data_IF_364280895808
#
_entry.id   IF_364280895808
#
_cell.length_a   1.000
_cell.length_b   1.000
_cell.length_c   1.000
_cell.angle_alpha   90.00
_cell.angle_beta   90.00
_cell.angle_gamma   90.00
#
_symmetry.space_group_name_H-M   'P 1'
#
loop_
_entity.id
_entity.type
_entity.pdbx_description
1 polymer ?
#
# COMPACT_ATOMS: atom_id res chain seq x y z
N UNK A 1 -23.07 11.50 -4.86
CA UNK A 1 -23.41 11.44 -3.21
C UNK A 1 -22.03 11.61 -2.82
N UNK A 2 -21.89 11.76 -1.41
CA UNK A 2 -20.71 11.16 -0.75
C UNK A 2 -20.81 10.74 0.35
N UNK A 3 -19.78 10.15 0.29
CA UNK A 3 -19.83 8.74 1.32
C UNK A 3 -18.54 8.93 2.04
N UNK A 4 -18.55 8.37 3.58
CA UNK A 4 -17.08 8.49 4.61
C UNK A 4 -16.60 6.96 4.84
N UNK A 5 -15.69 6.85 4.58
CA UNK A 5 -15.37 5.21 5.37
C UNK A 5 -15.47 5.36 6.74
N UNK A 6 -15.85 4.16 7.75
CA UNK A 6 -16.65 3.82 8.95
C UNK A 6 -15.26 2.81 9.85
N UNK A 7 -14.77 2.80 8.66
CA UNK A 7 -13.73 1.42 8.98
C UNK A 7 -12.74 1.23 7.74
N UNK A 8 -11.60 0.84 8.12
CA UNK A 8 -11.01 0.28 6.37
C UNK A 8 -11.21 0.11 5.58
N UNK A 9 -11.65 0.38 4.21
CA UNK A 9 -12.58 0.23 3.23
C UNK A 9 -11.46 -0.48 2.27
N UNK A 10 -11.79 -2.06 1.91
CA UNK A 10 -11.46 -2.44 0.61
C UNK A 10 -11.68 -1.86 -0.67
N UNK A 11 -11.05 -1.07 -1.35
CA UNK A 11 -11.42 -0.67 -3.15
C UNK A 11 -10.36 -1.78 -4.20
N UNK A 12 -12.06 -2.20 -4.55
CA UNK A 12 -11.57 -2.82 -5.99
C UNK A 12 -11.60 -2.32 -7.18
N UNK A 13 -11.27 -3.10 -8.19
CA UNK A 13 -11.47 -2.92 -9.56
C UNK A 13 -12.51 -3.70 -10.20
N UNK A 14 -13.61 -4.48 -9.35
CA UNK A 14 -14.06 -5.01 -9.74
C UNK A 14 -15.91 -5.12 -9.13
N UNK A 15 -16.94 -5.29 -9.64
CA UNK A 15 -17.76 -4.94 -8.84
C UNK A 15 -18.68 -6.35 -8.12
N UNK A 16 -17.88 -7.29 -8.63
CA UNK A 16 -17.96 -8.78 -8.49
C UNK A 16 -16.91 -9.15 -6.98
N UNK A 17 -17.52 -8.38 -5.37
CA UNK A 17 -16.28 -8.26 -4.86
C UNK A 17 -17.09 -9.34 -4.01
N UNK A 18 -18.12 -10.35 -4.32
CA UNK A 18 -18.47 -11.58 -3.21
C UNK A 18 -17.67 -12.80 -4.41
N UNK A 19 -17.39 -12.54 -5.42
CA UNK A 19 -16.69 -13.90 -6.43
C UNK A 19 -15.24 -13.90 -6.03
N UNK A 20 -14.32 -12.78 -5.04
CA UNK A 20 -13.46 -13.03 -5.05
C UNK A 20 -13.20 -13.65 -3.35
N UNK A 21 -14.26 -13.73 -2.89
CA UNK A 21 -13.88 -14.10 -1.38
C UNK A 21 -15.16 -15.73 -1.43
N UNK A 22 -14.76 -16.59 -1.37
CA UNK A 22 -15.22 -18.09 -1.58
C UNK A 22 -15.35 -18.81 -2.59
N UNK A 23 -15.17 -18.21 -3.90
CA UNK A 23 -15.35 -18.97 -4.80
C UNK A 23 -16.53 -19.57 -5.11
N UNK A 24 -16.75 -20.62 -5.76
CA UNK A 24 -17.56 -21.83 -5.94
C UNK A 24 -17.99 -22.43 -4.42
N UNK A 25 -16.48 -22.74 -3.83
CA UNK A 25 -16.48 -24.01 -2.76
C UNK A 25 -16.37 -23.26 -1.64
N UNK A 26 -16.57 -22.16 -1.39
CA UNK A 26 -16.86 -21.20 -0.17
C UNK A 26 -15.43 -21.24 0.83
N UNK A 27 -13.92 -21.38 0.23
CA UNK A 27 -13.05 -21.65 0.90
C UNK A 27 -11.89 -21.53 0.76
N UNK A 28 -11.75 -20.53 -0.50
CA UNK A 28 -10.83 -19.85 -1.12
C UNK A 28 -10.96 -18.65 -2.02
N UNK A 29 -9.52 -18.02 -2.19
CA UNK A 29 -9.65 -16.73 -2.63
C UNK A 29 -9.32 -16.47 -4.04
N UNK A 30 -10.12 -15.47 -4.94
CA UNK A 30 -9.42 -15.47 -6.27
C UNK A 30 -8.00 -14.57 -6.04
N UNK A 31 -7.10 -15.22 -6.41
CA UNK A 31 -5.48 -15.08 -5.79
C UNK A 31 -5.06 -15.57 -7.78
N UNK A 32 -3.90 -15.17 -7.99
CA UNK A 32 -2.87 -15.18 -8.90
C UNK A 32 -2.03 -16.14 -8.86
N UNK A 33 -1.57 -16.89 -9.62
CA UNK A 33 -0.49 -18.00 -9.47
C UNK A 33 0.81 -17.76 -8.44
N UNK A 34 0.86 -16.16 -8.45
CA UNK A 34 1.53 -15.54 -7.51
C UNK A 34 0.87 -15.36 -5.57
N UNK A 35 -0.41 -15.82 -5.57
CA UNK A 35 -1.01 -15.43 -4.38
C UNK A 35 -1.44 -14.12 -4.43
N UNK A 36 -1.77 -13.18 -5.03
CA UNK A 36 -2.03 -11.82 -5.27
C UNK A 36 -3.79 -11.69 -5.63
N UNK A 37 -4.45 -10.97 -5.32
CA UNK A 37 -5.57 -10.16 -5.32
C UNK A 37 -5.52 -9.23 -6.15
N UNK A 38 -5.45 -9.70 -7.10
CA UNK A 38 -5.38 -8.52 -8.68
C UNK A 38 -6.92 -7.44 -8.83
N UNK A 39 -7.66 -7.97 -8.05
CA UNK A 39 -8.89 -7.25 -7.78
C UNK A 39 -8.99 -6.23 -6.76
N UNK A 40 -8.07 -6.42 -5.95
CA UNK A 40 -7.86 -5.44 -4.92
C UNK A 40 -6.73 -4.21 -5.90
N UNK A 41 -7.02 -2.48 -5.36
CA UNK A 41 -6.63 -1.98 -5.89
C UNK A 41 -5.90 -1.60 -4.65
N UNK A 42 -6.26 -0.80 -3.19
CA UNK A 42 -5.70 -0.40 -2.18
C UNK A 42 -7.13 -0.60 -0.93
N UNK A 43 -6.47 -0.38 0.27
CA UNK A 43 -7.44 -0.16 1.42
C UNK A 43 -7.94 1.11 1.61
N UNK A 44 -8.33 1.56 1.29
CA UNK A 44 -8.80 3.27 2.30
C UNK A 44 -9.22 3.20 3.52
N UNK A 45 -8.27 4.02 3.95
CA UNK A 45 -8.66 4.52 5.45
C UNK A 45 -9.81 5.25 6.00
N UNK A 46 -10.12 4.81 7.41
CA UNK A 46 -11.30 5.56 7.93
C UNK A 46 -11.36 6.58 7.85
N UNK A 47 -12.18 7.74 7.22
CA UNK A 47 -12.45 8.62 7.19
C UNK A 47 -12.20 9.09 6.20
N UNK A 48 -11.73 8.75 4.83
CA UNK A 48 -11.53 8.42 3.39
C UNK A 48 -13.22 8.89 2.79
N UNK A 49 -13.17 9.37 2.26
CA UNK A 49 -14.25 10.28 1.36
C UNK A 49 -14.32 9.62 -0.25
N UNK A 50 -15.48 9.55 -0.39
CA UNK A 50 -16.05 8.65 -1.62
C UNK A 50 -17.03 9.57 -2.52
N UNK A 51 -16.54 9.45 -3.79
CA UNK A 51 -17.76 9.98 -4.62
C UNK A 51 -18.53 9.33 -4.98
N UNK A 52 -19.64 8.72 -4.48
CA UNK A 52 -19.95 7.79 -5.66
C UNK A 52 -20.99 8.14 -6.97
N UNK A 53 -20.88 7.16 -7.90
CA UNK A 53 -20.90 7.58 -9.15
C UNK A 53 -22.14 6.72 -9.57
N UNK A 54 -21.75 5.17 -9.34
CA UNK A 54 -23.13 4.15 -9.76
C UNK A 54 -23.74 3.89 -8.25
N UNK A 55 -24.97 2.96 -8.33
CA UNK A 55 -25.10 1.77 -6.79
C UNK A 55 -25.64 0.96 -7.64
N UNK A 56 -25.11 -0.06 -7.15
CA UNK A 56 -25.20 -1.45 -7.38
C UNK A 56 -26.29 -2.11 -6.42
N UNK A 57 -27.04 -3.11 -6.61
CA UNK A 57 -28.08 -3.52 -6.03
C UNK A 57 -27.23 -4.86 -6.02
N UNK A 58 -27.04 -5.60 -4.64
CA UNK A 58 -26.53 -6.94 -4.96
C UNK A 58 -27.78 -8.07 -4.35
N UNK A 59 -27.99 -9.16 -4.60
CA UNK A 59 -28.64 -10.06 -4.16
C UNK A 59 -29.18 -9.90 -2.54
N UNK A 60 -27.69 -9.55 -2.41
CA UNK A 60 -27.67 -9.18 -0.70
C UNK A 60 -28.47 -7.98 -0.01
N UNK A 61 -29.03 -7.76 1.19
CA UNK A 61 -29.52 -6.57 1.60
C UNK A 61 -28.69 -5.58 1.12
N UNK A 62 -27.46 -5.69 0.55
CA UNK A 62 -26.16 -4.26 0.94
C UNK A 62 -26.02 -3.93 -0.72
N UNK A 63 -25.45 -2.50 -0.96
CA UNK A 63 -24.89 -2.29 -2.20
C UNK A 63 -23.64 -1.83 -2.32
N UNK A 64 -23.32 -2.38 -3.95
CA UNK A 64 -21.25 -1.58 -4.19
C UNK A 64 -21.68 -0.33 -5.27
N UNK A 65 -20.98 0.27 -4.39
CA UNK A 65 -20.54 1.61 -4.91
C UNK A 65 -19.44 1.50 -6.17
N UNK A 66 -19.84 2.33 -7.26
CA UNK A 66 -18.88 2.70 -8.16
C UNK A 66 -18.65 4.26 -7.42
N UNK A 67 -17.05 4.45 -7.27
CA UNK A 67 -16.48 5.65 -6.62
C UNK A 67 -15.56 6.40 -7.17
N UNK A 68 -15.33 7.79 -7.42
CA UNK A 68 -14.38 8.10 -7.30
C UNK A 68 -13.65 8.85 -6.27
N UNK A 69 -12.21 8.24 -6.19
CA UNK A 69 -11.77 8.73 -5.14
C UNK A 69 -10.47 9.85 -5.46
N UNK A 70 -10.61 10.78 -4.99
CA UNK A 70 -9.57 11.83 -5.15
C UNK A 70 -8.05 11.85 -4.83
N UNK A 71 -7.89 11.34 -3.81
CA UNK A 71 -6.54 10.77 -3.14
C UNK A 71 -5.94 9.51 -3.85
N UNK A 72 -6.74 8.93 -5.33
CA UNK A 72 -6.48 7.64 -5.57
C UNK A 72 -6.98 7.95 -7.23
N UNK A 73 -5.87 8.56 -7.85
CA UNK A 73 -6.07 8.51 -9.07
C UNK A 73 -6.24 7.75 -9.66
N UNK A 74 -7.25 6.82 -10.38
CA UNK A 74 -7.44 5.98 -11.42
C UNK A 74 -8.22 5.76 -12.57
N UNK A 75 -7.41 4.83 -13.49
CA UNK A 75 -8.43 4.99 -14.93
C UNK A 75 -9.15 3.51 -15.33
N UNK A 76 -9.11 3.41 -13.67
CA UNK A 76 -10.08 1.74 -13.47
C UNK A 76 -11.25 2.21 -13.24
N UNK A 77 -12.37 1.81 -13.23
CA UNK A 77 -14.00 1.22 -12.48
C UNK A 77 -13.46 1.26 -10.96
N UNK A 78 -14.16 1.79 -9.56
CA UNK A 78 -13.34 1.45 -8.55
C UNK A 78 -14.69 1.29 -7.76
N UNK A 79 -14.63 0.34 -6.83
CA UNK A 79 -15.81 0.11 -6.52
C UNK A 79 -15.48 -0.36 -4.48
N UNK A 80 -16.43 -0.13 -3.79
CA UNK A 80 -16.54 -0.29 -2.38
C UNK A 80 -17.90 -0.89 -2.31
N UNK A 81 -18.11 -1.74 -1.14
CA UNK A 81 -19.23 -2.24 -0.36
C UNK A 81 -19.99 -1.29 0.47
N UNK A 82 -21.14 -1.02 -0.02
CA UNK A 82 -21.74 0.08 1.51
C UNK A 82 -21.92 0.04 3.05
N UNK A 83 -21.33 -0.94 3.24
CA UNK A 83 -21.07 -1.65 4.34
C UNK A 83 -19.91 -0.86 5.37
N UNK A 84 -18.98 -0.50 4.63
CA UNK A 84 -17.49 0.25 5.38
C UNK A 84 -17.86 1.24 5.54
N UNK A 85 -18.80 1.89 4.42
CA UNK A 85 -19.02 3.71 4.91
C UNK A 85 -20.55 3.97 5.05
N UNK A 86 -20.86 5.47 5.67
CA UNK A 86 -22.09 6.10 5.56
C UNK A 86 -22.08 7.66 4.44
N UNK A 87 -23.61 7.84 4.56
CA UNK A 87 -23.65 9.06 4.02
C UNK A 87 -22.95 10.04 4.46
N UNK A 88 -21.71 11.05 3.72
CA UNK A 88 -21.40 12.43 4.20
C UNK A 88 -21.26 13.42 3.46
N UNK A 89 -21.62 14.48 4.50
CA UNK A 89 -21.33 15.85 3.70
C UNK A 89 -20.45 16.25 3.49
N UNK A 90 -19.68 15.81 3.91
CA UNK A 90 -17.50 15.91 3.52
C UNK A 90 -17.23 16.09 1.94
N UNK A 91 -16.42 16.71 1.74
CA UNK A 91 -16.08 16.55 0.37
C UNK A 91 -14.78 15.92 0.03
N UNK A 92 -14.00 16.32 1.22
CA UNK A 92 -12.82 15.99 1.24
C UNK A 92 -12.32 15.58 2.67
N UNK A 93 -11.51 14.13 3.10
CA UNK A 93 -11.04 14.05 3.99
C UNK A 93 -10.35 15.16 4.86
N UNK A 94 -10.51 15.32 6.43
CA UNK A 94 -9.73 16.01 7.13
C UNK A 94 -7.89 16.15 6.61
N UNK A 95 -7.18 17.02 7.16
CA UNK A 95 -5.90 17.47 6.56
C UNK A 95 -5.21 16.45 7.41
N UNK A 96 -3.71 16.18 6.87
CA UNK A 96 -2.94 14.80 7.69
C UNK A 96 -2.58 15.75 8.86
N UNK A 97 -2.37 15.16 9.86
CA UNK A 97 -1.27 15.78 10.85
C UNK A 97 -0.02 15.32 10.28
N UNK A 98 1.19 16.28 10.77
CA UNK A 98 2.38 16.60 10.57
C UNK A 98 2.78 15.36 11.50
N UNK A 99 3.51 13.98 10.87
CA UNK A 99 3.82 13.13 11.84
C UNK A 99 5.16 13.53 12.04
N UNK A 100 6.17 13.72 13.47
CA UNK A 100 7.51 13.67 13.34
C UNK A 100 8.30 12.51 12.86
N UNK A 101 9.52 13.04 12.44
CA UNK A 101 10.52 11.74 12.13
C UNK A 101 10.53 10.32 12.97
N UNK A 102 10.64 11.07 14.23
CA UNK A 102 10.77 9.64 15.49
C UNK A 102 10.06 8.87 15.49
N UNK A 103 8.11 9.29 15.60
CA UNK A 103 7.36 8.12 15.10
C UNK A 103 7.30 7.75 13.99
N UNK A 104 7.66 8.16 12.84
CA UNK A 104 7.74 7.25 11.87
C UNK A 104 8.81 6.46 11.97
N UNK A 105 9.93 6.15 12.42
CA UNK A 105 11.38 5.45 12.75
C UNK A 105 10.39 4.33 13.54
N UNK A 106 9.97 4.70 14.57
CA UNK A 106 9.13 4.03 15.78
C UNK A 106 8.19 2.82 14.79
N UNK A 107 7.07 3.55 14.13
CA UNK A 107 6.04 2.87 13.76
C UNK A 107 6.32 1.69 12.59
N UNK A 108 7.41 2.43 11.55
CA UNK A 108 8.79 1.40 10.87
C UNK A 108 8.92 0.36 11.34
N UNK A 109 9.64 0.25 12.20
CA UNK A 109 9.83 -0.86 13.81
C UNK A 109 9.15 -1.79 14.23
N UNK A 110 8.00 -1.21 14.54
CA UNK A 110 6.71 -1.76 14.68
C UNK A 110 6.34 -2.79 13.81
N UNK A 111 6.41 -2.36 12.90
CA UNK A 111 6.13 -3.52 11.51
C UNK A 111 7.15 -4.78 11.10
N UNK A 112 8.07 -4.27 11.89
CA UNK A 112 9.01 -5.40 11.09
C UNK A 112 8.19 -6.69 11.38
N UNK A 113 8.49 -7.68 10.49
CA UNK A 113 8.05 -9.53 11.07
C UNK A 113 6.43 -8.95 10.23
N UNK A 114 5.77 -8.33 9.75
CA UNK A 114 4.33 -8.42 9.11
C UNK A 114 4.32 -8.58 8.00
N UNK A 115 3.21 -9.71 7.78
CA UNK A 115 3.19 -10.44 6.40
C UNK A 115 3.05 -9.12 4.99
N UNK A 116 3.94 -9.62 4.14
CA UNK A 116 3.45 -8.92 2.79
C UNK A 116 2.10 -9.53 2.27
N UNK A 117 1.32 -8.20 1.56
CA UNK A 117 -0.06 -8.55 0.88
C UNK A 117 0.33 -7.63 -0.10
N UNK A 118 -0.09 -7.83 -1.35
CA UNK A 118 -0.43 -7.44 -2.73
C UNK A 118 -1.67 -6.48 -2.07
N UNK A 119 -1.36 -5.21 -2.52
CA UNK A 119 -2.44 -4.03 -2.81
C UNK A 119 -2.41 -3.86 -1.24
N UNK A 120 -1.79 -4.46 0.04
CA UNK A 120 -1.87 -4.18 1.15
C UNK A 120 -1.26 -3.18 1.50
N UNK A 121 -2.31 -2.54 2.74
CA UNK A 121 -1.75 -1.81 3.55
C UNK A 121 -2.64 -1.24 4.90
N UNK A 122 -2.94 -2.26 5.26
CA UNK A 122 -3.24 -2.64 7.01
C UNK A 122 -2.40 -3.96 7.68
N UNK A 123 -1.60 -3.96 8.08
CA UNK A 123 -0.77 -4.37 8.52
C UNK A 123 -1.42 -6.06 9.92
N UNK A 124 -2.45 -5.44 10.76
CA UNK A 124 -3.29 -5.99 11.33
C UNK A 124 -4.95 -6.83 10.53
N UNK A 125 -4.99 -6.09 9.14
CA UNK A 125 -6.07 -6.78 8.24
C UNK A 125 -7.32 -6.09 8.73
N UNK A 126 -8.34 -6.55 8.57
CA UNK A 126 -9.99 -6.20 8.48
C UNK A 126 -10.47 -7.09 8.87
N UNK A 127 -11.06 -6.96 10.16
CA UNK A 127 -11.30 -8.40 11.39
C UNK A 127 -13.24 -8.51 10.65
N UNK A 128 -13.71 -7.52 10.44
CA UNK A 128 -14.84 -7.32 9.51
C UNK A 128 -15.27 -7.46 8.20
N UNK A 129 -14.08 -8.26 7.54
CA UNK A 129 -13.74 -9.18 6.26
C UNK A 129 -14.88 -10.25 6.49
N UNK A 130 -14.52 -10.72 7.78
CA UNK A 130 -14.74 -12.06 8.03
C UNK A 130 -16.26 -12.56 7.98
N UNK A 131 -17.26 -11.20 9.07
CA UNK A 131 -18.54 -10.80 8.89
C UNK A 131 -19.26 -10.72 7.31
N UNK A 132 -18.46 -9.70 6.80
CA UNK A 132 -19.27 -9.52 5.82
C UNK A 132 -19.18 -10.69 4.24
N UNK A 133 -18.52 -11.46 4.22
CA UNK A 133 -17.40 -12.37 3.44
C UNK A 133 -17.47 -13.59 4.33
N UNK A 134 -17.87 -14.12 4.46
CA UNK A 134 -17.83 -14.93 5.86
C UNK A 134 -17.29 -16.18 5.19
N UNK A 135 -16.49 -17.43 4.85
CA UNK A 135 -16.15 -18.50 4.90
C UNK A 135 -16.98 -19.68 4.87
N UNK A 136 -17.57 -20.17 4.09
CA UNK A 136 -18.52 -21.33 4.24
C UNK A 136 -18.13 -22.45 4.92
N UNK A 137 -16.58 -22.44 4.85
CA UNK A 137 -16.04 -23.77 5.65
C UNK A 137 -14.70 -22.85 6.56
N UNK A 138 -14.31 -23.65 8.23
CA UNK A 138 -13.11 -23.16 8.40
C UNK A 138 -11.88 -23.39 7.44
N UNK A 139 -10.93 -21.91 7.58
CA UNK A 139 -9.96 -21.74 7.43
C UNK A 139 -8.72 -21.85 7.88
N UNK A 140 -7.76 -22.18 7.73
CA UNK A 140 -6.46 -22.35 7.72
C UNK A 140 -5.80 -20.92 8.34
N UNK A 141 -5.11 -20.30 9.20
CA UNK A 141 -4.85 -19.18 9.48
C UNK A 141 -4.06 -18.22 8.37
N UNK A 142 -3.39 -18.68 7.46
CA UNK A 142 -2.44 -17.96 6.37
C UNK A 142 -3.90 -17.95 5.53
N UNK A 143 -4.58 -18.33 5.55
CA UNK A 143 -5.87 -18.09 4.35
C UNK A 143 -6.59 -16.99 5.00
N UNK A 144 -6.88 -16.99 6.11
CA UNK A 144 -7.46 -16.41 7.22
C UNK A 144 -6.90 -14.75 7.41
N UNK A 145 -5.66 -15.16 7.67
CA UNK A 145 -4.80 -13.85 6.98
C UNK A 145 -5.33 -12.87 5.92
N UNK A 146 -5.19 -13.79 4.94
CA UNK A 146 -5.28 -13.34 2.99
C UNK A 146 -7.08 -12.54 3.18
N UNK A 147 -8.16 -13.45 3.84
CA UNK A 147 -9.49 -13.21 3.93
C UNK A 147 -9.42 -11.55 4.54
N UNK A 148 -8.80 -11.33 5.32
CA UNK A 148 -8.94 -10.04 6.09
C UNK A 148 -8.02 -8.51 5.61
N UNK A 149 -7.19 -9.50 4.51
CA UNK A 149 -6.37 -9.01 4.22
C UNK A 149 -5.23 -7.92 4.58
N UNK A 150 -4.72 -8.85 5.41
CA UNK A 150 -3.43 -8.81 6.30
C UNK A 150 -2.77 -8.89 5.74
N UNK A 151 -1.71 -7.36 5.55
CA UNK A 151 -0.43 -6.69 5.61
C UNK A 151 0.07 -5.80 4.74
N UNK A 152 0.79 -5.43 4.19
CA UNK A 152 1.87 -4.53 3.63
C UNK A 152 2.20 -5.03 2.66
N UNK A 153 1.56 -4.04 1.18
CA UNK A 153 2.74 -4.24 -0.08
C UNK A 153 4.04 -3.11 0.65
N UNK A 154 4.51 -2.76 -0.48
CA UNK A 154 5.91 -1.89 -0.20
C UNK A 154 5.64 -0.49 0.18
N UNK A 155 4.78 0.26 -1.23
CA UNK A 155 4.54 1.40 -0.88
C UNK A 155 2.93 1.46 0.76
N UNK A 156 2.81 0.20 0.66
CA UNK A 156 1.70 0.30 1.93
C UNK A 156 2.07 0.59 2.92
N UNK A 157 3.27 -0.02 3.31
CA UNK A 157 3.89 0.24 4.75
C UNK A 157 3.96 1.57 4.89
N UNK A 158 4.68 2.63 4.33
CA UNK A 158 5.09 4.21 4.04
C UNK A 158 3.36 4.77 3.81
N UNK A 159 2.22 4.16 3.13
CA UNK A 159 0.71 4.69 3.39
C UNK A 159 0.30 4.44 4.87
N UNK A 160 0.54 2.98 5.45
CA UNK A 160 0.32 3.09 6.72
C UNK A 160 0.88 3.25 7.97
N UNK A 161 2.09 4.26 7.69
CA UNK A 161 2.77 4.35 8.85
C UNK A 161 2.67 5.88 8.63
N UNK A 162 2.10 6.57 7.49
CA UNK A 162 1.50 7.88 7.58
C UNK A 162 0.51 7.98 8.28
N UNK A 163 -0.38 7.25 8.02
CA UNK A 163 -1.90 7.50 8.02
C UNK A 163 -2.32 8.31 6.43
N UNK A 164 -1.80 7.82 5.54
CA UNK A 164 -2.15 8.44 4.08
C UNK A 164 -1.47 9.61 3.26
N UNK A 165 -0.95 10.09 4.26
CA UNK A 165 0.21 11.19 3.94
C UNK A 165 0.97 11.14 2.26
N UNK A 166 1.48 9.92 2.39
CA UNK A 166 2.61 9.33 1.34
C UNK A 166 1.13 9.03 0.19
N UNK A 167 1.87 9.21 -1.16
CA UNK A 167 1.00 7.97 -2.03
C UNK A 167 1.37 7.01 -2.17
N UNK A 168 -0.34 6.30 -2.43
CA UNK A 168 -0.32 5.06 -2.73
C UNK A 168 0.65 4.39 -3.35
N UNK A 169 0.94 4.79 -4.43
CA UNK A 169 1.70 3.92 -5.28
C UNK A 169 2.53 4.52 -5.57
N UNK A 170 4.00 3.26 -5.77
CA UNK A 170 5.25 3.67 -5.87
C UNK A 170 5.60 4.40 -7.31
N UNK A 171 4.84 4.40 -8.15
CA UNK A 171 4.62 5.07 -9.77
C UNK A 171 4.39 6.66 -9.17
N UNK A 172 3.24 6.71 -8.15
CA UNK A 172 3.28 8.23 -7.83
C UNK A 172 4.21 8.88 -7.24
N UNK A 173 4.68 8.14 -5.92
CA UNK A 173 6.45 8.57 -5.58
C UNK A 173 6.91 8.79 -6.47
N UNK A 174 7.75 8.28 -7.62
CA UNK A 174 8.58 8.73 -8.71
C UNK A 174 8.34 10.04 -9.41
N UNK A 175 6.79 9.62 -9.24
CA UNK A 175 6.39 11.05 -10.37
C UNK A 175 5.96 12.63 -9.99
N UNK A 176 5.58 12.10 -8.97
CA UNK A 176 4.44 13.37 -7.85
C UNK A 176 5.80 14.29 -7.61
N UNK A 177 5.40 15.46 -6.62
CA UNK A 177 5.90 15.84 -5.89
C UNK A 177 6.06 15.51 -4.51
N UNK A 178 6.76 14.07 -4.23
CA UNK A 178 7.17 13.82 -3.42
C UNK A 178 8.96 13.45 -3.42
N UNK A 179 8.69 14.24 -2.40
CA UNK A 179 10.22 14.46 -1.74
C UNK A 179 11.24 15.09 -3.03
N UNK A 180 12.40 15.17 -2.41
CA UNK A 180 13.51 15.56 -3.51
C UNK A 180 14.02 14.96 -3.77
N UNK A 181 14.32 14.66 -5.05
CA UNK A 181 15.99 13.34 -5.92
C UNK A 181 17.27 14.03 -5.86
N UNK A 182 18.17 12.85 -5.10
CA UNK A 182 19.53 13.24 -4.74
C UNK A 182 20.31 12.99 -6.01
N UNK A 183 20.92 14.07 -5.58
CA UNK A 183 22.06 13.76 -6.86
C UNK A 183 23.28 12.81 -6.10
N UNK A 184 23.25 11.68 -6.75
CA UNK A 184 24.30 10.50 -6.05
C UNK A 184 24.78 9.58 -7.50
N UNK A 185 24.09 10.09 -8.58
CA UNK A 185 24.60 9.05 -9.66
C UNK A 185 26.36 8.72 -10.48
N UNK A 186 26.91 9.84 -9.81
CA UNK A 186 28.13 10.01 -9.81
C UNK A 186 29.13 9.34 -8.62
N UNK A 187 28.43 8.97 -7.46
CA UNK A 187 29.19 8.31 -6.19
C UNK A 187 29.59 7.24 -6.84
N UNK A 188 30.24 6.93 -5.34
CA UNK A 188 30.49 5.41 -4.96
C UNK A 188 29.59 5.41 -3.87
N UNK A 189 29.00 3.45 -3.83
CA UNK A 189 28.57 2.87 -2.60
C UNK A 189 28.88 3.57 -1.71
N UNK A 190 30.15 3.88 -0.73
CA UNK A 190 30.44 4.39 0.84
C UNK A 190 29.93 5.81 0.27
N UNK A 191 30.17 6.80 -0.87
CA UNK A 191 29.89 8.04 -0.65
C UNK A 191 28.18 8.42 -0.33
N UNK A 192 27.44 7.41 -1.18
CA UNK A 192 26.18 7.56 -1.35
C UNK A 192 25.64 7.25 0.66
N UNK A 193 26.18 6.05 0.87
CA UNK A 193 25.74 5.69 2.62
C UNK A 193 26.05 7.09 3.34
N UNK A 194 27.06 7.44 3.29
CA UNK A 194 27.74 8.92 4.51
C UNK A 194 26.51 9.85 4.37
N UNK A 195 26.13 9.84 3.03
CA UNK A 195 25.33 11.27 3.02
C UNK A 195 23.48 11.04 2.70
N UNK A 196 23.13 9.77 2.73
CA UNK A 196 21.90 8.69 3.02
C UNK A 196 21.19 9.22 4.60
N UNK A 197 20.15 9.45 4.71
CA UNK A 197 19.79 10.38 6.20
C UNK A 197 18.36 9.01 6.59
N UNK A 198 18.11 9.07 7.64
CA UNK A 198 16.58 8.50 7.90
C UNK A 198 15.70 8.65 7.24
N UNK A 199 14.65 8.00 6.55
CA UNK A 199 13.40 8.67 5.73
C UNK A 199 13.72 9.11 4.57
N UNK A 200 15.04 8.89 3.48
CA UNK A 200 15.32 8.63 2.06
C UNK A 200 14.87 7.58 1.79
N UNK A 201 14.16 7.57 0.92
CA UNK A 201 13.87 6.42 0.01
C UNK A 201 14.44 5.80 -1.60
N UNK A 202 14.74 5.10 -1.09
CA UNK A 202 15.02 4.26 -2.69
C UNK A 202 14.29 3.60 -3.22
N UNK A 203 13.64 3.89 -4.64
CA UNK A 203 12.63 4.37 -5.80
C UNK A 203 13.00 3.48 -6.76
N UNK A 204 12.27 2.48 -7.17
CA UNK A 204 12.11 1.66 -8.58
C UNK A 204 10.78 1.05 -9.02
N UNK A 205 11.15 1.17 -10.13
CA UNK A 205 9.81 0.20 -10.72
C UNK A 205 9.48 -0.70 -9.59
N UNK A 206 7.95 -0.76 -9.32
CA UNK A 206 7.18 -1.39 -8.11
C UNK A 206 7.58 -1.93 -7.20
N UNK A 207 8.61 -0.41 -6.14
CA UNK A 207 9.45 -0.92 -5.00
C UNK A 207 9.93 0.45 -4.27
N UNK A 208 9.54 0.54 -3.66
CA UNK A 208 10.19 1.33 -2.41
C UNK A 208 10.85 0.29 -0.83
N UNK A 209 11.92 1.39 -1.09
CA UNK A 209 12.88 0.91 0.25
C UNK A 209 13.31 2.45 1.22
N UNK A 210 13.12 2.16 2.36
CA UNK A 210 13.08 3.43 3.00
C UNK A 210 14.24 2.77 4.16
N UNK A 211 15.31 4.23 3.77
CA UNK A 211 16.19 4.04 4.68
C UNK A 211 15.94 4.34 6.47
N UNK A 212 16.24 3.46 7.24
CA UNK A 212 16.00 3.61 8.77
C UNK A 212 16.92 4.10 9.64
N UNK A 213 17.99 4.30 9.55
CA UNK A 213 19.31 4.96 9.91
C UNK A 213 20.93 4.72 9.28
N UNK A 214 21.64 4.43 9.42
CA UNK A 214 23.14 4.73 8.99
C UNK A 214 23.46 3.27 8.57
N UNK A 215 22.75 2.62 9.09
CA UNK A 215 23.03 1.19 8.65
C UNK A 215 21.66 -0.21 8.42
N UNK A 216 20.69 0.61 8.35
CA UNK A 216 19.87 -0.38 7.72
C UNK A 216 18.64 0.20 7.15
N UNK A 217 17.95 -0.46 5.88
CA UNK A 217 17.02 -0.33 5.59
C UNK A 217 16.15 -0.78 5.64
N UNK A 218 14.62 -0.55 5.80
CA UNK A 218 13.41 -1.26 5.94
C UNK A 218 12.56 -1.09 4.70
N UNK A 219 11.85 -2.56 4.61
CA UNK A 219 11.18 -2.77 3.08
C UNK A 219 10.05 -3.23 3.58
N UNK A 220 8.59 -3.80 2.87
CA UNK A 220 7.74 -4.70 2.60
C UNK A 220 8.26 -5.47 1.11
N UNK A 221 8.50 -6.87 1.11
CA UNK A 221 9.08 -7.72 0.16
C UNK A 221 8.25 -8.62 0.36
N UNK A 222 8.30 -9.16 -1.36
CA UNK A 222 7.28 -10.03 -1.50
C UNK A 222 8.11 -11.45 -1.39
N UNK A 223 7.37 -12.39 -0.59
CA UNK A 223 7.79 -14.17 0.02
C UNK A 223 8.46 -13.40 1.63
N UNK A 224 9.22 -12.48 1.68
CA UNK A 224 9.50 -12.07 2.82
C UNK A 224 8.89 -11.11 3.98
N UNK A 225 7.61 -10.24 3.73
CA UNK A 225 7.12 -9.53 4.68
C UNK A 225 7.86 -8.11 5.08
N UNK A 226 7.64 -7.45 6.19
CA UNK A 226 8.39 -6.03 6.23
C UNK A 226 10.09 -7.01 6.52
N UNK A 227 11.00 -6.44 6.35
CA UNK A 227 12.06 -7.09 7.21
C UNK A 227 13.15 -5.57 6.94
N UNK A 228 13.48 -5.74 8.04
CA UNK A 228 15.26 -4.52 8.19
C UNK A 228 16.41 -5.67 7.34
N UNK A 229 17.02 -4.97 6.66
CA UNK A 229 18.52 -5.52 6.04
C UNK A 229 19.55 -4.39 6.11
N UNK A 230 20.65 -5.43 6.33
CA UNK A 230 22.08 -3.99 5.54
C UNK A 230 21.72 -3.17 5.01
N UNK A 231 22.36 -1.79 4.76
CA UNK A 231 22.06 -0.75 3.97
C UNK A 231 22.82 -0.92 2.72
N UNK A 232 24.57 -1.11 3.13
CA UNK A 232 25.28 -2.19 2.61
C UNK A 232 24.98 -2.93 1.61
N UNK A 233 24.66 -3.92 2.29
CA UNK A 233 24.09 -5.55 1.48
C UNK A 233 23.22 -5.26 0.30
N UNK A 234 21.77 -4.37 1.18
CA UNK A 234 20.66 -4.17 0.33
C UNK A 234 21.02 -2.84 -1.35
N UNK A 235 22.12 -2.09 -1.24
CA UNK A 235 22.52 -1.26 -1.96
C UNK A 235 23.62 -1.98 -3.14
N UNK A 236 24.15 -2.50 -2.76
CA UNK A 236 24.71 -3.49 -3.18
C UNK A 236 23.95 -4.67 -3.70
N UNK A 237 22.60 -5.49 -3.85
CA UNK A 237 21.69 -6.18 -4.13
C UNK A 237 21.02 -5.45 -5.26
N UNK A 238 20.82 -4.28 -5.33
CA UNK A 238 20.39 -3.36 -5.88
C UNK A 238 20.73 -3.01 -7.68
N UNK A 239 22.37 -2.64 -7.07
CA UNK A 239 23.22 -1.83 -7.81
C UNK A 239 23.93 -3.38 -8.92
N UNK A 240 23.77 -4.32 -8.36
CA UNK A 240 23.69 -5.66 -9.47
C UNK A 240 22.72 -5.59 -10.40
N UNK A 241 21.42 -4.78 -10.69
CA UNK A 241 20.58 -5.08 -12.02
C UNK A 241 20.34 -3.80 -12.15
N UNK A 242 20.52 -2.62 -11.17
CA UNK A 242 19.89 -1.55 -11.58
C UNK A 242 21.10 -0.63 -11.37
N UNK A 243 21.21 0.51 -12.58
CA UNK A 243 21.80 1.62 -12.58
C UNK A 243 21.38 2.93 -11.48
N UNK A 244 21.78 3.69 -11.19
CA UNK A 244 21.29 4.64 -10.30
C UNK A 244 20.80 5.55 -11.21
N UNK A 245 20.19 6.68 -11.16
CA UNK A 245 19.95 8.25 -11.97
C UNK A 245 19.34 9.20 -10.93
N UNK A 246 19.92 10.45 -11.17
CA UNK A 246 19.29 11.76 -10.70
C UNK A 246 18.07 12.00 -11.29
N UNK A 247 17.82 11.61 -12.28
CA UNK A 247 16.56 11.72 -13.31
C UNK A 247 15.13 11.12 -13.43
N UNK A 248 14.00 11.46 -13.74
CA UNK A 248 12.60 10.61 -14.58
C UNK A 248 13.68 9.04 -14.21
N UNK A 249 12.69 7.69 -13.75
CA UNK A 249 13.08 6.77 -14.25
C UNK A 249 12.42 6.30 -15.68
N UNK A 250 13.16 5.58 -16.60
CA UNK A 250 12.96 5.78 -18.27
C UNK A 250 12.82 4.02 -18.23
N UNK A 251 13.50 3.03 -17.18
CA UNK A 251 12.79 2.04 -17.73
C UNK A 251 13.17 1.22 -16.45
N UNK A 252 12.82 -0.12 -16.36
CA UNK A 252 13.28 -1.11 -15.04
C UNK A 252 14.49 -1.40 -14.46
N UNK A 253 15.53 -0.95 -15.18
CA UNK A 253 16.84 -1.43 -14.86
C UNK A 253 16.91 0.37 -14.07
N UNK A 254 16.15 0.94 -13.76
CA UNK A 254 16.77 2.48 -13.49
C UNK A 254 16.41 2.49 -11.71
N UNK A 255 17.03 3.52 -10.72
CA UNK A 255 16.78 3.43 -9.44
C UNK A 255 16.83 5.17 -9.37
N UNK A 256 16.04 5.51 -8.47
CA UNK A 256 15.97 6.89 -7.88
C UNK A 256 16.29 6.84 -6.50
N UNK A 257 17.30 7.60 -5.88
CA UNK A 257 17.32 8.26 -4.16
C UNK A 257 16.54 9.26 -4.25
N UNK A 258 15.29 9.34 -3.24
CA UNK A 258 15.09 10.47 -2.73
C UNK A 258 14.99 11.18 -1.70
N UNK A 259 14.90 11.92 -0.70
CA UNK A 259 15.12 12.60 0.00
C UNK A 259 13.30 13.19 0.52
N UNK A 260 12.64 12.09 1.46
CA UNK A 260 11.53 12.62 2.09
C UNK A 260 11.69 13.51 2.82
N UNK A 261 11.30 14.55 2.20
CA UNK A 261 10.86 15.87 2.76
C UNK A 261 9.71 15.85 4.15
N UNK A 262 9.74 16.06 5.33
CA UNK A 262 9.01 16.48 6.20
C UNK A 262 9.87 17.81 6.38
#
# INVERSE_FOLDING_TARGET
>A
MYFESIIPTPVFNTFFIKEIFGKEEGNSLDLDKKGHMRSLEYIALKGTIFMVTKVFKTFFKHKIYQVIIKEYPSNKNLYIDSRFVRPSFKKNKNEFLKINKTTLIDRLEERVGKNYFWGGNISEGIKEMLYFYPPKKNIKKKLKDKWILKGLDCSGLLYEITNGYTPRNTSWMMYENFGKVLDFEKLKINEIKTRLKPLDVILYIRHVIVILDSNCVIESREGKGVIKIALSDRLEEILRDKKLTNTVIKNEKEFIIKRWLF
#
